data_IF_783040048156
#
_entry.id   IF_783040048156
#
_cell.length_a   1.000
_cell.length_b   1.000
_cell.length_c   1.000
_cell.angle_alpha   90.00
_cell.angle_beta   90.00
_cell.angle_gamma   90.00
#
_symmetry.space_group_name_H-M   'P 1'
#
loop_
_entity.id
_entity.type
_entity.pdbx_description
1 polymer ?
#
# COMPACT_ATOMS: atom_id res chain seq x y z
N UNK A 1 -3.40 -0.90 15.92
CA UNK A 1 -3.84 -2.12 15.45
C UNK A 1 -2.43 -2.73 14.44
N UNK A 2 -1.75 -4.03 14.65
CA UNK A 2 -0.93 -4.70 14.29
C UNK A 2 -1.47 -6.01 13.42
N UNK A 3 -0.42 -6.01 12.26
CA UNK A 3 -0.52 -7.34 11.77
C UNK A 3 0.19 -7.56 10.88
N UNK A 4 0.86 -8.92 10.29
CA UNK A 4 1.58 -8.85 9.35
C UNK A 4 1.05 -9.74 8.21
N UNK A 5 1.82 -9.39 6.43
CA UNK A 5 0.84 -9.77 5.53
C UNK A 5 2.34 -9.95 4.24
N UNK A 6 2.14 -10.87 3.83
CA UNK A 6 3.19 -11.49 2.40
C UNK A 6 2.71 -10.83 1.63
N UNK A 7 3.90 -10.15 0.11
CA UNK A 7 3.80 -9.71 -0.74
C UNK A 7 3.59 -10.82 -1.55
N UNK A 8 2.56 -11.22 -2.06
CA UNK A 8 2.34 -12.25 -3.12
C UNK A 8 2.01 -12.45 -4.51
N UNK A 9 1.88 -11.03 -5.19
CA UNK A 9 1.36 -10.73 -6.59
C UNK A 9 1.88 -9.13 -6.61
N UNK A 10 2.82 -8.79 -7.68
CA UNK A 10 2.73 -7.39 -7.93
C UNK A 10 1.93 -7.57 -9.84
N UNK A 11 1.11 -6.31 -9.84
CA UNK A 11 0.39 -6.24 -11.56
C UNK A 11 0.49 -4.69 -11.37
N UNK A 12 0.92 -4.44 -13.22
CA UNK A 12 1.10 -3.17 -13.51
C UNK A 12 -0.52 -2.43 -13.72
N UNK A 13 -1.18 -1.82 -13.30
CA UNK A 13 -2.46 -1.18 -13.46
C UNK A 13 -2.45 -1.12 -15.33
N UNK A 14 -3.72 -1.19 -15.92
CA UNK A 14 -3.11 -1.58 -16.95
C UNK A 14 -3.40 -0.16 -17.04
N UNK A 15 -5.01 0.49 -16.96
CA UNK A 15 -5.58 1.58 -17.30
C UNK A 15 -4.73 3.15 -16.37
N UNK A 16 -3.96 2.80 -15.65
CA UNK A 16 -2.93 3.93 -15.23
C UNK A 16 -1.69 3.92 -15.23
N UNK A 17 -1.12 4.28 -16.26
CA UNK A 17 0.25 4.39 -16.38
C UNK A 17 1.29 4.91 -15.47
N UNK A 18 2.04 4.32 -15.15
CA UNK A 18 2.53 4.68 -13.31
C UNK A 18 2.32 4.20 -12.06
N UNK A 19 1.17 3.33 -12.33
CA UNK A 19 0.86 2.39 -10.90
C UNK A 19 0.97 0.78 -10.88
N UNK A 20 1.75 0.80 -9.71
CA UNK A 20 2.10 -1.02 -9.34
C UNK A 20 0.73 -1.17 -8.42
N UNK A 21 0.23 -2.45 -8.39
CA UNK A 21 -0.77 -2.92 -7.32
C UNK A 21 0.21 -3.90 -6.92
N UNK A 22 0.18 -3.45 -5.65
CA UNK A 22 1.12 -4.82 -4.42
C UNK A 22 -0.10 -5.62 -3.63
N UNK A 23 -0.27 -6.85 -3.78
CA UNK A 23 -0.99 -7.78 -3.20
C UNK A 23 -0.40 -8.37 -2.38
N UNK A 24 -1.46 -7.88 -1.01
CA UNK A 24 -0.64 -8.35 0.72
C UNK A 24 -1.45 -9.66 0.74
N UNK A 25 -1.27 -10.98 1.29
CA UNK A 25 -2.15 -11.76 2.04
C UNK A 25 -1.93 -11.52 3.34
N UNK A 26 -2.39 -11.54 4.68
CA UNK A 26 -2.31 -11.34 5.78
C UNK A 26 -2.13 -12.65 6.38
N UNK A 27 -0.93 -12.77 7.16
CA UNK A 27 -0.38 -14.10 8.08
C UNK A 27 -1.27 -14.37 9.57
N UNK A 28 -1.82 -15.76 9.80
CA UNK A 28 -2.51 -16.03 10.74
C UNK A 28 -3.79 -15.92 10.53
N UNK A 29 -4.36 -15.51 9.37
CA UNK A 29 -5.92 -15.33 9.67
C UNK A 29 -5.99 -15.92 7.70
N UNK A 30 -6.52 -16.89 7.54
CA UNK A 30 -7.71 -17.39 6.85
C UNK A 30 -8.44 -16.53 5.99
N UNK A 31 -9.28 -16.01 7.08
CA UNK A 31 -10.57 -15.22 6.71
C UNK A 31 -10.52 -13.92 6.49
N UNK A 32 -9.12 -13.63 6.68
CA UNK A 32 -8.75 -12.18 6.20
C UNK A 32 -8.48 -11.79 4.64
N UNK A 33 -9.43 -10.70 4.42
CA UNK A 33 -9.27 -10.08 3.07
C UNK A 33 -7.95 -10.02 2.56
N UNK A 34 -7.80 -10.41 1.04
CA UNK A 34 -6.29 -9.69 0.45
C UNK A 34 -6.24 -8.05 0.55
N UNK A 35 -5.27 -7.68 0.77
CA UNK A 35 -5.10 -6.40 0.56
C UNK A 35 -4.58 -5.48 -0.42
N UNK A 36 -4.95 -5.15 -1.62
CA UNK A 36 -4.04 -4.34 -3.24
C UNK A 36 -3.86 -3.09 -2.48
N UNK A 37 -2.68 -2.67 -2.53
CA UNK A 37 -2.17 -0.87 -2.00
C UNK A 37 -1.48 -0.74 -3.96
N UNK A 38 -2.44 0.08 -4.07
CA UNK A 38 -1.75 1.12 -5.36
C UNK A 38 -0.71 2.13 -5.03
N UNK A 39 0.93 2.13 -6.05
CA UNK A 39 1.73 2.44 -5.51
C UNK A 39 2.39 3.05 -6.71
N UNK A 40 3.42 3.96 -6.82
CA UNK A 40 4.44 4.28 -7.79
C UNK A 40 5.31 3.03 -7.94
N UNK A 41 6.12 2.91 -9.19
CA UNK A 41 6.44 1.75 -9.60
C UNK A 41 8.34 2.12 -8.56
N UNK A 42 8.47 2.92 -8.29
CA UNK A 42 9.94 3.64 -7.38
C UNK A 42 9.32 2.41 -6.26
N UNK A 43 8.18 2.75 -5.66
CA UNK A 43 8.00 2.12 -3.90
C UNK A 43 7.66 0.49 -4.36
N UNK A 44 6.99 0.31 -5.58
CA UNK A 44 6.84 -0.87 -5.47
C UNK A 44 8.32 -2.05 -5.83
N UNK A 45 9.25 -1.50 -6.73
CA UNK A 45 10.19 -1.98 -6.17
C UNK A 45 11.43 -2.35 -5.60
N UNK A 46 11.21 -1.52 -4.90
CA UNK A 46 11.67 -1.20 -3.34
C UNK A 46 11.34 -2.72 -2.21
N UNK A 47 10.28 -2.99 -2.88
CA UNK A 47 9.29 -4.12 -2.00
C UNK A 47 9.98 -5.49 -2.29
N UNK A 48 9.97 -6.64 -1.86
CA UNK A 48 10.87 -7.76 -2.11
C UNK A 48 9.36 -8.49 -2.11
N UNK A 49 9.13 -9.71 -3.42
CA UNK A 49 8.27 -10.58 -3.24
C UNK A 49 8.53 -11.54 -2.19
N UNK A 50 7.41 -12.06 -1.99
CA UNK A 50 7.19 -13.62 -0.83
C UNK A 50 7.86 -13.04 0.40
N UNK A 51 8.17 -11.50 0.91
CA UNK A 51 8.53 -10.80 2.13
C UNK A 51 7.78 -10.72 2.71
N UNK A 52 7.82 -11.07 4.52
CA UNK A 52 6.24 -10.96 5.05
C UNK A 52 6.92 -8.73 6.17
N UNK A 53 5.89 -8.14 5.92
CA UNK A 53 5.69 -6.93 6.34
C UNK A 53 4.94 -7.06 7.60
N UNK A 54 5.15 -5.92 8.56
CA UNK A 54 4.23 -5.33 9.30
C UNK A 54 3.38 -4.45 8.60
N UNK A 55 2.53 -4.24 9.13
CA UNK A 55 1.15 -2.77 8.70
C UNK A 55 0.64 -2.79 10.44
N UNK A 56 1.25 -1.26 10.44
CA UNK A 56 0.94 -0.49 11.39
C UNK A 56 -0.46 0.52 11.60
N UNK A 57 -1.36 0.63 12.22
CA UNK A 57 -2.03 1.97 11.70
C UNK A 57 -1.13 3.10 12.55
N UNK A 58 -1.00 4.41 12.27
CA UNK A 58 -0.91 5.70 12.97
C UNK A 58 -1.63 6.39 12.37
N UNK A 59 -2.01 7.47 13.36
CA UNK A 59 -3.02 8.57 13.29
C UNK A 59 -1.87 9.58 12.68
N UNK A 60 -2.84 10.28 11.62
CA UNK A 60 -2.22 11.56 10.94
C UNK A 60 -2.86 12.54 11.14
N UNK A 61 -2.49 13.77 11.60
CA UNK A 61 -3.58 15.03 11.28
C UNK A 61 -3.60 15.19 10.39
N UNK A 62 -4.97 15.57 9.44
CA UNK A 62 -5.72 16.33 8.52
C UNK A 62 -4.72 17.71 8.37
N UNK A 63 -3.71 18.03 7.76
CA UNK A 63 -3.30 19.43 7.20
C UNK A 63 -4.89 20.40 6.97
N UNK A 64 -4.96 21.53 7.21
CA UNK A 64 -5.62 22.16 6.84
C UNK A 64 -5.23 22.56 5.40
N UNK A 65 -6.72 22.58 4.45
CA UNK A 65 -6.14 23.04 3.35
C UNK A 65 -5.78 24.47 3.44
N UNK A 66 -4.83 24.43 3.02
CA UNK A 66 -3.84 25.76 2.69
C UNK A 66 -4.45 26.79 1.65
N UNK A 67 -5.74 27.76 2.13
CA UNK A 67 -5.74 29.00 1.56
C UNK A 67 -4.66 29.14 0.70
N UNK A 68 -5.52 29.02 -1.50
CA UNK A 68 -4.93 29.81 -1.85
C UNK A 68 -4.91 31.02 -2.01
N UNK A 69 -3.82 31.78 -1.10
CA UNK A 69 -3.35 33.23 -1.28
C UNK A 69 -2.99 33.35 -2.50
N UNK A 70 -4.09 34.36 -3.29
CA UNK A 70 -3.92 34.07 -4.93
C UNK A 70 -4.29 35.70 -4.24
N UNK A 71 -3.36 36.87 -4.26
CA UNK A 71 -3.23 38.18 -4.32
C UNK A 71 -2.25 38.28 -5.73
#
# INVERSE_FOLDING_TARGET
MKFNARLVLLTRAVEQSGVVNLHFRPEGDNLLPQMVIPVSPLDAYALKFGALYRFEAIEVEEALPIESAAG
#
